data_IF_655539733998
#
_entry.id   IF_655539733998
#
_cell.length_a   1.000
_cell.length_b   1.000
_cell.length_c   1.000
_cell.angle_alpha   90.00
_cell.angle_beta   90.00
_cell.angle_gamma   90.00
#
_symmetry.space_group_name_H-M   'P 1'
#
loop_
_entity.id
_entity.type
_entity.pdbx_description
1 polymer ?
#
# COMPACT_ATOMS: atom_id res chain seq x y z
N UNK A 1 -17.82 63.63 46.88
CA UNK A 1 -17.16 62.47 46.18
C UNK A 1 -17.58 61.77 45.22
N UNK A 2 -17.41 61.44 43.98
CA UNK A 2 -18.02 60.81 42.30
C UNK A 2 -17.47 59.49 43.26
N UNK A 3 -18.46 58.48 42.75
CA UNK A 3 -18.37 57.13 42.20
C UNK A 3 -18.05 56.78 40.94
N UNK A 4 -16.74 55.96 40.84
CA UNK A 4 -16.75 55.77 39.69
C UNK A 4 -16.77 54.54 39.48
N UNK A 5 -17.67 54.98 37.91
CA UNK A 5 -18.74 53.43 37.17
C UNK A 5 -17.39 52.82 36.73
N UNK A 6 -16.97 51.63 37.11
CA UNK A 6 -15.74 50.53 36.31
C UNK A 6 -16.82 50.01 35.49
N UNK A 7 -16.48 49.75 34.19
CA UNK A 7 -17.00 49.45 33.05
C UNK A 7 -15.80 48.38 33.06
N UNK A 8 -16.33 46.62 33.06
CA UNK A 8 -15.19 46.09 32.80
C UNK A 8 -15.91 45.22 31.13
N UNK A 9 -14.80 45.16 30.34
CA UNK A 9 -14.72 45.41 29.13
C UNK A 9 -15.53 44.09 28.40
N UNK A 10 -16.23 44.03 27.69
CA UNK A 10 -17.12 42.88 27.48
C UNK A 10 -15.67 41.95 26.36
N UNK A 11 -15.54 40.85 26.53
CA UNK A 11 -14.40 40.30 25.59
C UNK A 11 -15.38 39.52 25.13
N UNK A 12 -15.50 39.77 24.08
CA UNK A 12 -16.06 39.06 22.52
C UNK A 12 -15.88 37.63 21.86
N UNK A 13 -15.67 36.40 22.93
CA UNK A 13 -15.67 35.52 22.62
C UNK A 13 -16.29 35.09 21.54
N UNK A 14 -15.15 35.34 20.58
CA UNK A 14 -15.56 34.39 18.61
C UNK A 14 -15.57 33.12 18.72
N UNK A 15 -16.47 32.30 19.32
CA UNK A 15 -16.71 31.24 19.03
C UNK A 15 -16.26 30.59 17.62
N UNK A 16 -14.82 30.20 17.10
CA UNK A 16 -14.30 29.18 16.51
C UNK A 16 -14.97 27.87 16.57
N UNK A 17 -15.74 28.39 15.34
CA UNK A 17 -16.90 26.97 14.80
C UNK A 17 -15.73 25.97 14.63
N UNK A 18 -15.75 25.04 15.55
CA UNK A 18 -15.06 23.50 15.42
C UNK A 18 -15.60 23.19 13.90
N UNK A 19 -14.91 23.74 12.68
CA UNK A 19 -15.77 22.86 11.12
C UNK A 19 -15.50 21.31 11.93
N UNK A 20 -16.54 20.78 11.90
CA UNK A 20 -15.99 18.83 12.07
C UNK A 20 -15.98 18.67 10.95
N UNK A 21 -14.78 18.22 10.51
CA UNK A 21 -14.00 17.73 9.71
C UNK A 21 -14.98 16.29 9.05
N UNK A 22 -15.75 16.17 7.83
CA UNK A 22 -16.30 14.69 7.28
C UNK A 22 -15.14 13.32 7.74
N UNK A 23 -15.89 12.72 8.24
CA UNK A 23 -15.08 11.38 8.75
C UNK A 23 -14.50 10.82 7.37
N UNK A 24 -13.08 10.69 7.30
CA UNK A 24 -12.53 9.89 5.95
C UNK A 24 -12.84 8.34 5.99
N UNK A 25 -13.12 7.22 5.13
CA UNK A 25 -13.60 6.56 4.83
C UNK A 25 -12.53 5.78 4.38
N UNK A 26 -12.24 4.58 4.79
CA UNK A 26 -10.96 3.94 4.06
C UNK A 26 -11.41 2.41 4.20
N UNK A 27 -11.27 1.85 2.66
CA UNK A 27 -12.12 0.34 2.51
C UNK A 27 -11.06 -0.43 2.49
N UNK A 28 -10.66 -1.69 3.59
CA UNK A 28 -9.43 -2.55 3.29
C UNK A 28 -10.10 -3.89 2.76
N UNK A 29 -9.70 -4.11 1.53
CA UNK A 29 -9.71 -5.21 0.98
C UNK A 29 -8.85 -6.59 1.11
N UNK A 30 -9.44 -7.05 1.66
CA UNK A 30 -8.45 -8.56 2.21
C UNK A 30 -8.65 -9.80 1.47
N UNK A 31 -7.31 -10.00 0.75
CA UNK A 31 -7.10 -10.77 -0.29
C UNK A 31 -6.53 -12.02 0.03
N UNK A 32 -6.34 -12.20 1.66
CA UNK A 32 -6.07 -13.33 2.52
C UNK A 32 -6.41 -15.02 2.19
N UNK A 33 -7.40 -14.48 1.51
CA UNK A 33 -8.59 -16.05 1.77
C UNK A 33 -8.82 -16.58 2.93
N UNK A 34 -9.07 -16.06 4.40
CA UNK A 34 -9.18 -16.06 5.36
C UNK A 34 -7.97 -16.86 6.19
N UNK A 35 -6.88 -16.83 5.66
CA UNK A 35 -5.84 -17.19 6.25
C UNK A 35 -4.98 -16.47 7.16
N UNK A 36 -4.59 -16.45 8.31
CA UNK A 36 -3.54 -15.73 9.39
C UNK A 36 -2.57 -14.98 8.60
N UNK A 37 -2.36 -13.79 8.69
CA UNK A 37 -1.69 -13.02 8.50
C UNK A 37 -1.09 -11.76 9.10
N UNK A 38 0.29 -11.47 8.82
CA UNK A 38 0.65 -9.81 9.80
C UNK A 38 0.14 -8.86 9.03
N UNK A 39 -0.22 -8.84 7.25
CA UNK A 39 -0.13 -7.53 6.89
C UNK A 39 -1.48 -7.24 6.96
N UNK A 40 -2.76 -7.73 7.15
CA UNK A 40 -3.74 -7.04 7.72
C UNK A 40 -3.56 -6.69 9.24
N UNK A 41 -2.88 -7.21 10.07
CA UNK A 41 -2.86 -6.39 10.82
C UNK A 41 -2.02 -5.31 11.30
N UNK A 42 -0.78 -5.35 10.40
CA UNK A 42 -0.01 -3.90 10.25
C UNK A 42 -0.94 -2.92 9.41
N UNK A 43 -1.68 -3.39 8.56
CA UNK A 43 -2.82 -2.34 8.03
C UNK A 43 -3.34 -1.34 8.74
N UNK A 44 -4.26 -2.62 9.60
CA UNK A 44 -5.29 -1.86 10.92
C UNK A 44 -4.29 -0.96 11.46
N UNK A 45 -3.35 -1.27 12.11
CA UNK A 45 -2.19 -0.52 13.45
C UNK A 45 -1.83 0.87 12.52
N UNK A 46 -1.44 0.72 10.92
CA UNK A 46 -0.82 2.07 10.60
C UNK A 46 -2.19 2.93 10.02
N UNK A 47 -3.17 2.51 9.87
CA UNK A 47 -4.65 3.38 10.15
C UNK A 47 -4.75 4.02 11.28
N UNK A 48 -4.74 3.04 12.42
CA UNK A 48 -5.26 3.85 13.43
C UNK A 48 -4.11 4.72 14.35
N UNK A 49 -2.58 4.31 14.01
CA UNK A 49 -1.76 5.32 13.97
C UNK A 49 -1.86 6.49 14.01
N UNK A 50 -2.17 6.29 12.18
CA UNK A 50 -2.67 7.64 11.41
C UNK A 50 -3.17 8.50 12.06
N UNK A 51 -4.62 8.01 12.36
CA UNK A 51 -5.76 8.59 12.57
C UNK A 51 -5.68 9.39 13.76
N UNK A 52 -4.69 8.82 14.83
CA UNK A 52 -4.81 9.74 16.32
C UNK A 52 -3.67 10.08 16.16
N UNK A 53 -2.57 10.26 15.35
CA UNK A 53 -1.06 10.79 15.20
C UNK A 53 -2.10 12.55 14.67
N UNK A 54 -2.58 12.26 13.67
CA UNK A 54 -3.20 13.40 12.86
C UNK A 54 -4.56 13.86 13.64
N UNK A 55 -5.35 13.66 14.25
CA UNK A 55 -6.44 13.53 15.04
C UNK A 55 -7.65 13.88 14.13
N UNK A 56 -7.83 12.46 13.43
CA UNK A 56 -8.76 12.80 12.50
C UNK A 56 -9.34 11.89 12.47
N UNK A 57 -10.86 11.88 12.37
CA UNK A 57 -12.27 10.91 12.44
C UNK A 57 -12.01 10.47 10.95
N UNK A 58 -11.10 8.36 11.07
CA UNK A 58 -10.50 8.23 10.24
C UNK A 58 -11.11 7.07 10.71
N UNK A 59 -12.31 6.23 9.69
CA UNK A 59 -13.20 4.90 9.90
C UNK A 59 -12.68 4.06 8.84
N UNK A 60 -12.57 2.85 9.53
CA UNK A 60 -12.06 1.74 8.23
C UNK A 60 -13.30 0.76 8.57
N UNK A 61 -13.47 -0.27 7.30
CA UNK A 61 -14.59 -1.59 6.97
C UNK A 61 -13.46 -2.48 6.34
N UNK A 62 -13.29 -3.69 6.78
CA UNK A 62 -12.77 -4.93 6.07
C UNK A 62 -13.51 -5.81 4.49
N UNK A 63 -13.25 -5.87 3.77
CA UNK A 63 -14.30 -6.69 2.74
C UNK A 63 -13.03 -7.93 2.42
N UNK A 64 -13.97 -9.09 2.93
CA UNK A 64 -13.16 -10.54 2.30
C UNK A 64 -13.74 -10.62 0.67
N UNK A 65 -12.51 -10.24 0.15
CA UNK A 65 -13.05 -10.36 -1.43
C UNK A 65 -12.69 -11.98 -1.76
N UNK A 66 -12.20 -12.69 -1.00
CA UNK A 66 -11.90 -13.74 -2.00
C UNK A 66 -12.58 -15.29 -1.35
N UNK A 67 -12.63 -15.47 -0.09
CA UNK A 67 -14.05 -15.97 0.17
C UNK A 67 -15.43 -15.43 0.51
N UNK A 68 -16.01 -14.62 0.26
CA UNK A 68 -17.22 -13.57 0.57
C UNK A 68 -17.77 -13.25 -0.20
N UNK A 69 -16.31 -12.83 -1.61
CA UNK A 69 -17.23 -11.63 -3.18
C UNK A 69 -17.25 -10.09 -2.57
N UNK A 70 -16.71 -10.07 -1.26
CA UNK A 70 -17.26 -8.62 -0.94
C UNK A 70 -16.07 -7.64 -1.67
N UNK A 71 -17.10 -6.84 -1.86
CA UNK A 71 -16.34 -5.31 -2.45
C UNK A 71 -16.67 -3.97 -1.78
N UNK A 72 -16.46 -3.27 -1.41
CA UNK A 72 -16.98 -1.59 -1.32
C UNK A 72 -17.48 -1.57 -2.41
N UNK A 73 -18.33 -0.27 -1.94
CA UNK A 73 -18.89 0.79 -3.11
C UNK A 73 -18.03 1.82 -2.58
N UNK A 74 -18.84 2.72 -3.73
CA UNK A 74 -18.35 4.60 -3.55
C UNK A 74 -18.09 5.30 -2.94
N UNK A 75 -19.00 4.83 -1.41
CA UNK A 75 -19.07 5.89 -0.31
C UNK A 75 -17.64 5.74 0.15
N UNK A 76 -16.67 4.96 0.29
CA UNK A 76 -15.10 5.24 0.59
C UNK A 76 -14.60 6.50 -0.25
N UNK A 77 -13.66 7.15 0.64
CA UNK A 77 -13.00 7.87 0.42
C UNK A 77 -11.26 7.30 -0.35
N UNK A 78 -10.73 6.50 0.53
CA UNK A 78 -9.79 5.74 0.01
C UNK A 78 -9.30 3.47 0.34
N UNK A 79 -9.10 3.18 -0.56
CA UNK A 79 -9.35 1.51 -0.66
C UNK A 79 -7.36 1.48 -0.32
N UNK A 80 -7.50 0.43 0.38
CA UNK A 80 -6.16 -0.43 0.26
C UNK A 80 -6.52 -1.52 0.51
N UNK A 81 -5.66 -2.71 -0.93
CA UNK A 81 -6.17 -3.66 -1.20
C UNK A 81 -4.74 -4.51 -0.88
N UNK A 82 -4.62 -5.15 0.03
CA UNK A 82 -3.93 -6.10 0.44
C UNK A 82 -3.28 -7.09 -0.93
N UNK A 83 -2.24 -7.34 0.06
CA UNK A 83 -1.39 -8.91 -0.41
C UNK A 83 -2.30 -10.09 -0.80
N UNK A 84 -1.82 -11.26 -0.58
CA UNK A 84 -2.85 -12.57 -0.59
C UNK A 84 -2.00 -13.78 -1.07
N UNK A 85 -2.06 -15.09 -0.69
CA UNK A 85 -1.15 -16.32 -1.18
C UNK A 85 -2.12 -16.48 -2.69
N UNK A 86 -1.18 -17.28 -3.09
CA UNK A 86 -1.74 -17.93 -4.32
C UNK A 86 -0.85 -17.15 -5.97
N UNK A 87 -1.49 -18.03 -6.94
CA UNK A 87 -0.90 -17.38 -7.99
C UNK A 87 -2.34 -16.47 -8.43
N UNK A 88 -1.59 -15.03 -9.15
CA UNK A 88 -2.37 -14.02 -9.78
C UNK A 88 -2.64 -14.04 -11.34
N UNK A 89 -2.58 -15.80 -11.65
CA UNK A 89 -2.83 -15.82 -12.68
C UNK A 89 -4.00 -17.35 -12.93
N UNK A 90 -3.72 -17.90 -12.11
CA UNK A 90 -4.93 -19.21 -11.87
C UNK A 90 -6.11 -18.47 -11.34
N UNK A 91 -6.32 -17.26 -10.38
CA UNK A 91 -7.57 -17.02 -10.02
C UNK A 91 -8.76 -15.93 -11.75
N UNK A 92 -7.79 -16.29 -12.77
CA UNK A 92 -8.28 -15.57 -13.95
C UNK A 92 -9.80 -16.09 -14.38
N UNK A 93 -11.32 -15.43 -13.84
CA UNK A 93 -12.20 -15.50 -14.58
C UNK A 93 -13.53 -15.85 -12.94
N UNK A 94 -12.50 -16.74 -12.00
CA UNK A 94 -13.10 -16.64 -11.00
C UNK A 94 -14.06 -15.90 -10.48
N UNK A 95 -15.05 -15.72 -9.86
CA UNK A 95 -16.49 -15.14 -9.17
C UNK A 95 -15.72 -14.13 -8.50
N UNK A 96 -14.99 -14.32 -7.37
CA UNK A 96 -14.42 -13.03 -6.62
C UNK A 96 -13.27 -11.75 -7.42
N UNK A 97 -12.95 -12.33 -8.71
CA UNK A 97 -11.90 -11.77 -9.42
C UNK A 97 -12.95 -10.77 -10.19
N UNK A 98 -13.69 -11.95 -10.47
CA UNK A 98 -15.17 -10.49 -11.15
C UNK A 98 -15.29 -9.56 -10.59
N UNK A 99 -15.83 -9.44 -9.71
CA UNK A 99 -16.32 -8.76 -8.57
C UNK A 99 -14.94 -7.42 -8.21
N UNK A 100 -14.02 -7.99 -7.83
CA UNK A 100 -12.85 -7.22 -7.48
C UNK A 100 -12.68 -6.54 -8.75
N UNK A 101 -12.07 -6.70 -10.00
CA UNK A 101 -12.26 -6.21 -11.08
C UNK A 101 -13.54 -5.43 -11.62
N UNK A 102 -14.40 -5.95 -11.00
CA UNK A 102 -15.74 -4.54 -11.58
C UNK A 102 -15.64 -3.38 -10.99
N UNK A 103 -15.17 -3.95 -9.47
CA UNK A 103 -15.30 -2.66 -8.63
C UNK A 103 -14.00 -1.50 -8.65
N UNK A 104 -12.42 -2.14 -9.38
CA UNK A 104 -11.92 -1.50 -9.75
C UNK A 104 -12.48 -0.12 -11.04
N UNK A 105 -12.89 -1.11 -12.07
CA UNK A 105 -13.54 -0.26 -13.11
C UNK A 105 -14.62 0.90 -12.52
N UNK A 106 -15.11 0.58 -11.90
CA UNK A 106 -16.30 1.81 -10.98
C UNK A 106 -15.30 2.43 -9.97
N UNK A 107 -14.21 2.74 -9.34
CA UNK A 107 -13.09 3.34 -9.03
C UNK A 107 -12.69 4.25 -10.19
N UNK A 108 -12.41 3.67 -10.91
CA UNK A 108 -11.39 4.35 -12.45
C UNK A 108 -12.64 5.31 -12.96
N UNK A 109 -13.96 4.41 -13.03
CA UNK A 109 -14.80 5.13 -13.71
C UNK A 109 -15.44 6.73 -12.66
N UNK A 110 -15.45 6.57 -11.59
CA UNK A 110 -15.54 7.56 -10.52
C UNK A 110 -14.78 8.94 -10.53
N UNK A 111 -13.39 8.40 -10.48
CA UNK A 111 -12.44 9.30 -10.84
C UNK A 111 -11.83 9.64 -12.22
N UNK A 112 -12.54 9.10 -13.82
CA UNK A 112 -12.66 10.01 -14.73
C UNK A 112 -13.67 10.74 -14.79
N UNK A 113 -14.59 10.91 -14.27
CA UNK A 113 -16.06 11.54 -14.57
C UNK A 113 -15.64 12.97 -13.77
N UNK A 114 -15.73 14.11 -14.67
CA UNK A 114 -15.31 15.41 -13.84
C UNK A 114 -16.57 16.05 -12.88
N UNK A 115 -17.79 15.37 -13.08
CA UNK A 115 -19.04 15.70 -11.85
C UNK A 115 -18.60 15.38 -10.55
N UNK A 116 -17.28 14.28 -10.80
CA UNK A 116 -16.65 13.72 -9.09
C UNK A 116 -15.91 14.72 -8.78
N UNK A 117 -15.71 15.91 -7.90
CA UNK A 117 -14.91 16.84 -7.33
C UNK A 117 -14.23 15.64 -6.27
N UNK A 118 -14.63 14.62 -5.59
CA UNK A 118 -13.35 14.06 -4.49
C UNK A 118 -13.75 12.68 -5.11
N UNK A 119 -11.85 12.65 -5.34
CA UNK A 119 -11.66 11.77 -6.25
C UNK A 119 -11.49 9.89 -5.22
N UNK A 120 -10.83 8.90 -5.60
CA UNK A 120 -11.06 7.83 -5.05
C UNK A 120 -9.50 7.39 -4.96
N UNK A 121 -8.74 7.31 -3.59
CA UNK A 121 -7.47 6.64 -3.86
C UNK A 121 -6.95 5.29 -3.49
N UNK A 122 -6.50 4.66 -4.03
CA UNK A 122 -6.20 2.86 -4.25
C UNK A 122 -4.64 3.13 -4.32
N UNK A 123 -4.12 2.07 -2.99
CA UNK A 123 -2.75 1.56 -2.38
C UNK A 123 -3.60 -0.31 -2.83
N UNK A 124 -2.21 -0.39 -3.62
CA UNK A 124 -2.50 -1.76 -4.36
C UNK A 124 -1.06 -2.82 -3.71
N UNK A 125 -1.06 -3.75 -3.16
CA UNK A 125 0.02 -4.32 -2.36
C UNK A 125 0.35 -5.90 -2.98
N UNK A 126 1.72 -5.89 -3.22
CA UNK A 126 1.89 -7.55 -3.64
C UNK A 126 1.21 -8.03 -4.54
N UNK A 127 0.34 -9.16 -3.92
CA UNK A 127 -1.09 -9.53 -4.72
C UNK A 127 -2.17 -8.90 -5.86
N UNK A 128 -1.97 -7.82 -5.36
CA UNK A 128 -3.26 -6.73 -5.86
C UNK A 128 -2.79 -6.01 -6.95
N UNK A 129 -1.66 -5.30 -6.50
CA UNK A 129 -0.43 -4.89 -7.32
C UNK A 129 -0.53 -5.55 -8.38
N UNK A 130 -0.48 -7.27 -8.62
CA UNK A 130 -0.12 -7.69 -9.60
C UNK A 130 -1.32 -8.05 -10.72
N UNK A 131 -2.58 -8.02 -10.06
CA UNK A 131 -3.87 -8.49 -10.59
C UNK A 131 -4.77 -6.89 -11.03
N UNK A 132 -3.98 -5.79 -10.70
CA UNK A 132 -3.81 -4.76 -11.25
C UNK A 132 -3.48 -4.36 -12.43
N UNK A 133 -2.03 -4.68 -12.17
CA UNK A 133 -1.10 -4.30 -13.91
C UNK A 133 -1.79 -5.81 -14.83
N UNK A 134 -2.52 -6.87 -14.59
CA UNK A 134 -2.56 -7.81 -15.25
C UNK A 134 -3.91 -7.32 -15.83
N UNK A 135 -5.02 -7.00 -15.33
CA UNK A 135 -5.96 -6.47 -15.47
C UNK A 135 -5.69 -4.82 -16.28
N UNK A 136 -5.15 -4.14 -16.14
CA UNK A 136 -4.77 -2.87 -17.00
C UNK A 136 -4.21 -2.96 -17.79
N UNK A 137 -3.35 -4.74 -18.41
CA UNK A 137 -2.41 -4.42 -19.36
C UNK A 137 -1.09 -3.61 -19.36
N UNK A 138 -0.70 -3.40 -18.32
CA UNK A 138 0.62 -2.01 -17.91
C UNK A 138 1.95 -3.42 -17.92
N UNK A 139 1.85 -5.01 -17.35
CA UNK A 139 2.83 -5.57 -18.22
C UNK A 139 2.60 -6.80 -17.94
N UNK A 140 3.57 -7.33 -18.23
CA UNK A 140 3.15 -9.12 -18.06
C UNK A 140 3.66 -9.54 -16.45
N UNK A 141 2.67 -10.34 -16.22
CA UNK A 141 2.84 -11.33 -14.75
C UNK A 141 3.10 -12.57 -15.45
N UNK A 142 4.26 -12.65 -14.52
CA UNK A 142 5.30 -13.95 -14.88
C UNK A 142 5.38 -15.00 -13.29
N UNK A 143 5.58 -16.09 -13.30
CA UNK A 143 6.13 -17.09 -12.70
C UNK A 143 7.65 -16.87 -12.01
N UNK A 144 7.69 -16.62 -11.21
CA UNK A 144 9.38 -16.73 -10.79
C UNK A 144 10.70 -17.81 -10.48
N UNK A 145 11.78 -17.90 -11.14
CA UNK A 145 12.52 -19.11 -10.82
C UNK A 145 12.95 -19.47 -9.27
N UNK A 146 12.16 -18.62 -8.90
CA UNK A 146 12.95 -18.82 -7.28
C UNK A 146 11.52 -17.82 -6.29
N UNK A 147 11.12 -18.35 -5.06
CA UNK A 147 10.64 -16.99 -4.20
C UNK A 147 11.66 -16.01 -4.09
N UNK A 148 10.85 -15.03 -4.00
CA UNK A 148 11.54 -13.79 -3.05
C UNK A 148 10.84 -13.93 -1.91
N UNK A 149 11.98 -13.68 -0.82
CA UNK A 149 11.67 -13.50 0.42
C UNK A 149 12.11 -13.15 1.33
N UNK A 150 12.21 -12.26 2.33
CA UNK A 150 12.95 -11.14 3.07
C UNK A 150 13.14 -9.58 2.73
N UNK A 151 13.85 -9.26 3.02
CA UNK A 151 14.18 -7.62 3.11
C UNK A 151 15.43 -7.48 1.99
N UNK A 152 14.93 -6.70 0.88
CA UNK A 152 15.68 -6.66 0.16
C UNK A 152 15.49 -4.89 -0.44
N UNK A 153 16.71 -4.40 -0.73
CA UNK A 153 17.30 -3.07 -1.50
C UNK A 153 15.74 -3.00 -2.90
N UNK A 154 15.48 -1.70 -2.69
CA UNK A 154 14.60 -1.22 -3.91
C UNK A 154 14.47 -0.23 -4.44
N UNK A 155 14.96 -0.11 -6.03
CA UNK A 155 16.10 0.73 -6.20
C UNK A 155 14.46 1.82 -7.34
N UNK A 156 14.95 3.22 -7.19
CA UNK A 156 13.98 4.62 -7.20
C UNK A 156 14.17 4.04 -8.61
N UNK A 157 13.30 4.67 -9.96
CA UNK A 157 13.58 5.43 -10.96
C UNK A 157 13.82 6.80 -11.01
N UNK A 158 13.67 7.38 -11.90
CA UNK A 158 13.77 9.15 -12.00
C UNK A 158 12.39 9.61 -11.65
N UNK A 159 11.58 8.81 -11.93
CA UNK A 159 10.55 9.16 -11.76
C UNK A 159 9.44 9.04 -10.42
N UNK A 160 10.55 7.63 -9.49
CA UNK A 160 10.02 7.34 -8.47
C UNK A 160 10.82 8.30 -7.31
N UNK A 161 11.62 9.53 -7.50
CA UNK A 161 12.63 10.10 -6.67
C UNK A 161 11.13 11.39 -6.75
N UNK A 162 10.80 11.85 -7.21
CA UNK A 162 9.73 12.98 -7.07
C UNK A 162 8.16 12.35 -6.43
N UNK A 163 8.56 11.22 -6.21
CA UNK A 163 7.01 10.86 -5.79
C UNK A 163 6.52 10.71 -4.76
N UNK A 164 5.92 11.44 -4.14
CA UNK A 164 5.08 12.16 -3.23
C UNK A 164 4.51 10.85 -1.90
N UNK A 165 4.45 9.62 -2.10
CA UNK A 165 4.46 8.15 -1.07
C UNK A 165 6.06 8.09 -0.73
N UNK A 166 6.99 8.29 -1.75
CA UNK A 166 8.44 7.82 -1.28
C UNK A 166 8.97 8.81 -0.89
N UNK A 167 8.47 9.88 -0.41
CA UNK A 167 9.02 10.80 0.13
C UNK A 167 9.80 10.62 1.77
N UNK A 168 10.54 11.49 1.98
CA UNK A 168 11.78 11.03 3.33
C UNK A 168 12.36 9.74 2.98
N UNK A 169 12.04 8.84 2.03
CA UNK A 169 13.09 7.37 1.84
C UNK A 169 14.52 7.85 0.48
N UNK A 170 15.50 7.26 1.35
CA UNK A 170 16.79 6.89 0.37
C UNK A 170 16.59 6.04 -0.58
N UNK A 171 17.70 6.45 -1.40
CA UNK A 171 17.44 5.49 -2.53
C UNK A 171 18.90 4.64 -2.64
N UNK A 172 19.22 3.16 -2.45
CA UNK A 172 17.99 2.61 -2.29
C UNK A 172 17.21 2.34 -0.97
N UNK A 173 15.78 2.08 -0.72
CA UNK A 173 14.96 1.84 0.26
C UNK A 173 15.61 0.43 0.63
N UNK A 174 14.85 -0.22 2.01
CA UNK A 174 14.83 -1.82 2.38
C UNK A 174 13.31 -1.99 2.57
N UNK A 175 12.63 -2.78 1.95
CA UNK A 175 11.28 -3.38 1.90
C UNK A 175 10.92 -4.85 2.27
N UNK A 176 9.89 -5.31 2.56
CA UNK A 176 10.20 -6.83 3.05
C UNK A 176 9.34 -7.02 1.72
N UNK A 177 9.99 -8.11 0.84
CA UNK A 177 9.37 -8.22 -0.44
C UNK A 177 9.20 -10.27 -0.28
N UNK A 178 8.03 -10.80 -0.51
CA UNK A 178 7.55 -12.59 -0.08
C UNK A 178 6.67 -12.63 -1.44
N UNK A 179 6.69 -13.22 -2.27
CA UNK A 179 6.16 -13.39 -3.65
C UNK A 179 6.94 -14.76 -4.12
N UNK A 180 6.09 -15.35 -5.16
CA UNK A 180 6.61 -16.15 -6.13
C UNK A 180 5.99 -15.81 -7.81
N UNK A 181 5.63 -14.66 -7.71
CA UNK A 181 5.01 -13.88 -9.48
C UNK A 181 5.97 -12.71 -9.01
N UNK A 182 5.84 -11.99 -10.37
CA UNK A 182 6.34 -10.28 -10.78
C UNK A 182 5.70 -10.28 -11.87
N UNK A 183 5.66 -8.78 -12.24
CA UNK A 183 5.89 -7.87 -13.17
C UNK A 183 6.79 -7.47 -13.73
N UNK A 184 7.04 -7.75 -14.67
CA UNK A 184 7.93 -7.58 -16.08
C UNK A 184 7.59 -6.70 -17.21
N UNK A 185 8.81 -6.19 -17.92
CA UNK A 185 8.44 -6.14 -19.59
C UNK A 185 6.86 -4.72 -19.39
N UNK A 186 7.25 -4.07 -18.61
CA UNK A 186 6.40 -2.41 -18.17
C UNK A 186 5.63 -1.82 -20.29
N UNK A 187 4.51 -2.10 -19.96
CA UNK A 187 3.65 -1.38 -21.62
C UNK A 187 3.79 0.52 -21.63
N UNK A 188 5.06 0.53 -21.58
CA UNK A 188 5.42 2.21 -21.12
C UNK A 188 4.17 3.06 -22.14
N UNK A 189 3.63 2.82 -23.50
CA UNK A 189 1.94 3.67 -23.82
C UNK A 189 1.35 3.46 -23.32
N UNK A 190 0.84 2.60 -23.03
CA UNK A 190 -0.88 2.10 -22.16
C UNK A 190 -0.21 2.82 -20.72
N UNK A 191 0.92 3.11 -20.19
CA UNK A 191 1.12 3.72 -18.59
C UNK A 191 0.71 5.22 -18.85
N UNK A 192 0.99 5.67 -19.98
CA UNK A 192 1.42 6.87 -20.83
C UNK A 192 -0.52 7.46 -20.78
N UNK A 193 -1.04 6.08 -21.29
CA UNK A 193 -2.19 6.56 -21.57
C UNK A 193 -3.18 6.98 -20.26
N UNK A 194 -2.56 6.20 -19.39
CA UNK A 194 -3.22 6.81 -18.08
C UNK A 194 -2.56 7.45 -17.42
N UNK A 195 -2.22 8.08 -17.56
CA UNK A 195 -1.25 9.24 -16.91
C UNK A 195 0.14 8.37 -16.07
N UNK A 196 0.26 7.01 -16.40
CA UNK A 196 0.70 6.25 -15.42
C UNK A 196 2.54 6.39 -15.59
N UNK A 197 3.30 5.77 -14.52
CA UNK A 197 4.89 5.86 -14.32
C UNK A 197 4.92 4.54 -13.58
N UNK A 198 6.15 4.15 -13.77
CA UNK A 198 6.75 2.98 -13.08
C UNK A 198 7.92 3.95 -12.27
N UNK A 199 8.20 3.70 -10.80
CA UNK A 199 8.64 4.56 -9.57
C UNK A 199 10.04 3.38 -9.29
N UNK A 200 9.42 1.84 -9.09
CA UNK A 200 10.41 1.37 -8.90
C UNK A 200 10.62 0.03 -9.44
N UNK A 201 12.17 -0.14 -9.55
CA UNK A 201 12.48 -1.55 -10.16
C UNK A 201 13.39 -2.01 -8.84
N UNK A 202 13.48 -3.82 -9.26
CA UNK A 202 13.99 -4.89 -8.05
C UNK A 202 15.46 -4.37 -8.29
N UNK A 203 16.44 -4.70 -6.97
CA UNK A 203 18.06 -4.54 -6.95
C UNK A 203 18.80 -5.11 -8.40
N UNK A 204 19.74 -4.62 -8.84
CA UNK A 204 20.65 -5.28 -10.16
C UNK A 204 21.23 -6.38 -9.75
N UNK A 205 20.97 -7.73 -10.53
CA UNK A 205 21.84 -8.80 -10.35
C UNK A 205 22.66 -8.98 -11.74
N UNK A 206 23.88 -8.46 -12.08
CA UNK A 206 24.40 -8.55 -13.10
C UNK A 206 24.43 -10.04 -13.75
N UNK A 207 24.81 -11.09 -12.73
CA UNK A 207 24.82 -12.22 -13.27
C UNK A 207 23.48 -13.25 -13.18
N UNK A 208 22.61 -12.47 -13.44
CA UNK A 208 21.69 -12.86 -13.36
C UNK A 208 21.09 -12.70 -14.78
N UNK A 209 20.49 -13.40 -15.85
CA UNK A 209 20.19 -13.27 -17.09
C UNK A 209 18.25 -13.30 -17.35
N UNK A 210 18.21 -12.90 -16.21
CA UNK A 210 16.92 -11.99 -16.00
C UNK A 210 16.12 -10.64 -16.22
N UNK A 211 15.07 -10.43 -16.59
CA UNK A 211 14.52 -8.66 -16.86
C UNK A 211 14.30 -9.08 -14.64
N UNK A 212 14.53 -7.41 -14.54
CA UNK A 212 14.57 -6.70 -13.31
C UNK A 212 12.60 -6.83 -13.44
N UNK A 213 12.06 -7.18 -12.18
CA UNK A 213 10.90 -7.28 -12.04
C UNK A 213 10.17 -5.54 -11.61
N UNK A 214 9.44 -4.75 -11.24
CA UNK A 214 8.81 -4.00 -11.68
C UNK A 214 8.58 -3.92 -9.87
N UNK A 215 8.88 -2.51 -9.17
CA UNK A 215 8.60 -2.77 -7.67
C UNK A 215 7.30 -1.56 -7.69
N UNK A 216 7.40 -0.74 -7.62
CA UNK A 216 6.04 0.39 -7.76
C UNK A 216 5.44 0.62 -9.29
N UNK A 217 4.63 1.25 -9.53
CA UNK A 217 3.95 1.82 -10.47
C UNK A 217 3.02 2.75 -9.49
N UNK A 218 2.26 4.38 -10.40
CA UNK A 218 1.68 5.11 -10.20
C UNK A 218 0.81 4.63 -11.61
N UNK A 219 -0.43 4.50 -10.98
CA UNK A 219 -1.38 4.25 -12.21
C UNK A 219 -2.04 5.19 -13.02
N UNK A 220 -2.73 6.13 -12.30
CA UNK A 220 -3.25 6.94 -12.24
C UNK A 220 -2.76 8.47 -11.26
N UNK A 221 -3.13 9.52 -11.37
CA UNK A 221 -2.88 10.26 -10.22
C UNK A 221 -3.15 9.78 -8.55
N UNK A 222 -3.99 8.91 -9.04
CA UNK A 222 -4.83 8.50 -7.77
C UNK A 222 -4.81 7.16 -7.35
N UNK A 223 -3.99 6.10 -8.15
CA UNK A 223 -3.57 5.29 -7.81
C UNK A 223 -2.76 4.44 -7.93
N UNK A 224 -1.68 3.74 -6.77
CA UNK A 224 -0.82 3.69 -6.82
C UNK A 224 -0.55 2.23 -6.44
N UNK A 225 0.57 1.36 -6.50
CA UNK A 225 0.77 0.15 -5.82
C UNK A 225 2.21 -0.40 -5.57
N UNK A 226 2.86 -1.28 -5.14
CA UNK A 226 3.75 -1.72 -4.29
C UNK A 226 3.87 -3.39 -4.57
N UNK A 227 5.00 -3.63 -5.37
CA UNK A 227 5.43 -5.29 -5.31
C UNK A 227 5.30 -5.59 -3.87
N UNK A 228 6.18 -5.08 -3.10
CA UNK A 228 6.63 -5.16 -1.76
C UNK A 228 5.51 -4.94 -0.89
N UNK A 229 5.89 -5.47 0.41
CA UNK A 229 5.07 -5.02 1.13
C UNK A 229 5.28 -3.70 2.31
N UNK A 230 5.21 -2.62 2.06
CA UNK A 230 5.24 -1.20 3.12
C UNK A 230 4.85 -1.47 4.23
N UNK A 231 3.54 -2.35 4.36
CA UNK A 231 2.30 -2.32 5.55
C UNK A 231 3.55 -3.33 6.65
N UNK A 232 4.50 -3.94 6.10
CA UNK A 232 5.39 -5.17 6.99
C UNK A 232 6.13 -4.26 8.12
N UNK A 233 5.91 -4.86 9.32
CA UNK A 233 6.47 -4.68 10.53
C UNK A 233 7.84 -5.52 11.15
N UNK A 234 9.00 -5.30 11.75
CA UNK A 234 10.15 -5.89 12.22
C UNK A 234 9.26 -7.08 12.86
N UNK A 235 7.99 -6.88 13.82
CA UNK A 235 7.59 -7.74 14.87
C UNK A 235 6.76 -8.63 13.77
N UNK A 236 5.84 -8.88 13.13
CA UNK A 236 5.37 -9.40 12.07
C UNK A 236 6.06 -10.49 11.42
N UNK A 237 7.21 -9.61 11.16
CA UNK A 237 8.38 -10.28 10.02
C UNK A 237 9.03 -11.53 10.78
N UNK A 238 9.13 -11.08 12.32
CA UNK A 238 9.83 -11.76 12.86
C UNK A 238 8.99 -13.19 13.70
N UNK A 239 7.73 -12.88 14.26
CA UNK A 239 6.58 -14.01 13.84
C UNK A 239 6.75 -14.93 12.88
N UNK A 240 6.30 -13.98 12.10
CA UNK A 240 6.20 -15.12 10.27
C UNK A 240 7.71 -16.17 10.45
N UNK A 241 8.90 -15.56 10.14
CA UNK A 241 10.10 -15.68 10.13
C UNK A 241 10.30 -17.54 11.07
N UNK A 242 9.99 -17.41 12.03
CA UNK A 242 10.23 -18.07 13.60
C UNK A 242 8.89 -19.12 13.67
N UNK A 243 8.34 -19.03 12.60
CA UNK A 243 7.14 -20.43 12.41
C UNK A 243 8.10 -21.83 11.77
N UNK A 244 7.50 -22.58 11.89
CA UNK A 244 8.71 -24.13 11.81
C UNK A 244 8.12 -24.44 10.40
N UNK A 245 7.38 -23.79 10.36
CA UNK A 245 7.03 -24.20 8.52
C UNK A 245 7.89 -23.21 7.74
N UNK A 246 8.21 -21.92 7.86
CA UNK A 246 8.85 -21.19 7.48
C UNK A 246 10.49 -21.14 7.69
N UNK A 247 10.94 -21.70 8.77
CA UNK A 247 11.96 -21.88 9.00
C UNK A 247 12.38 -22.87 8.63
N UNK A 248 11.95 -24.01 8.17
CA UNK A 248 12.39 -25.20 7.78
C UNK A 248 12.36 -24.88 6.27
N UNK A 249 11.56 -24.24 5.37
CA UNK A 249 11.42 -23.53 4.12
C UNK A 249 12.82 -22.66 3.86
N UNK A 250 13.30 -21.62 4.52
CA UNK A 250 14.19 -20.90 4.58
C UNK A 250 15.51 -21.74 4.38
N UNK A 251 15.84 -22.76 5.55
CA UNK A 251 16.77 -23.50 6.02
C UNK A 251 17.05 -24.23 4.89
N UNK A 252 16.11 -24.76 3.90
CA UNK A 252 16.53 -26.39 3.00
C UNK A 252 16.65 -25.61 1.93
N UNK A 253 16.19 -24.39 1.38
CA UNK A 253 16.68 -23.93 0.23
C UNK A 253 17.64 -23.04 0.42
N UNK A 254 17.94 -22.08 1.46
CA UNK A 254 19.09 -20.97 1.52
C UNK A 254 20.07 -21.36 2.51
N UNK A 255 19.90 -22.76 3.68
CA UNK A 255 21.16 -22.56 4.60
C UNK A 255 20.36 -21.71 6.14
N UNK A 256 21.26 -22.00 6.95
CA UNK A 256 20.97 -21.90 8.42
C UNK A 256 21.28 -19.99 8.25
N UNK A 257 22.47 -19.96 8.02
CA UNK A 257 23.16 -18.67 8.21
C UNK A 257 22.08 -17.50 7.30
N UNK A 258 21.53 -17.99 6.10
CA UNK A 258 20.45 -17.15 5.49
C UNK A 258 19.25 -16.97 6.53
N UNK A 259 19.16 -17.89 7.03
CA UNK A 259 17.87 -17.36 8.31
C UNK A 259 18.26 -16.68 9.20
N UNK A 260 19.61 -16.70 9.83
CA UNK A 260 19.65 -16.15 10.75
C UNK A 260 20.11 -14.64 10.51
N UNK A 261 20.65 -14.60 9.13
CA UNK A 261 20.97 -13.02 8.78
C UNK A 261 19.66 -12.42 8.44
N UNK A 262 18.80 -13.46 7.64
CA UNK A 262 17.38 -12.66 7.81
C UNK A 262 16.77 -12.07 9.18
N UNK A 263 16.69 -12.65 10.38
CA UNK A 263 16.56 -12.27 11.55
C UNK A 263 17.34 -11.03 12.14
N UNK A 264 18.20 -10.92 11.68
CA UNK A 264 19.76 -10.15 12.15
C UNK A 264 19.20 -8.57 11.62
N UNK A 265 18.31 -8.72 9.86
CA UNK A 265 18.22 -7.81 9.58
C UNK A 265 17.03 -6.87 9.90
N UNK A 266 15.95 -7.66 10.30
CA UNK A 266 14.37 -7.17 11.15
C UNK A 266 15.22 -6.45 12.03
N UNK A 267 15.81 -6.66 13.25
CA UNK A 267 16.39 -5.92 14.03
C UNK A 267 17.38 -4.25 13.55
N UNK A 268 17.37 -4.32 12.13
CA UNK A 268 18.25 -3.11 11.82
C UNK A 268 17.10 -2.00 11.63
N UNK A 269 16.85 -1.01 12.30
CA UNK A 269 15.93 -0.18 12.22
C UNK A 269 15.52 0.65 11.21
N UNK A 270 17.14 0.93 10.44
CA UNK A 270 17.34 1.76 9.22
C UNK A 270 16.75 1.04 8.05
N UNK A 271 16.27 -0.41 7.84
CA UNK A 271 15.45 -1.07 6.71
C UNK A 271 13.97 -0.98 7.22
N UNK A 272 13.55 -1.82 7.63
CA UNK A 272 11.84 -1.80 7.21
C UNK A 272 11.28 -0.70 7.71
N UNK A 273 11.51 -0.31 9.22
CA UNK A 273 10.95 0.48 9.85
C UNK A 273 10.81 1.73 9.01
N UNK A 274 11.73 2.30 8.19
CA UNK A 274 11.65 3.11 7.13
C UNK A 274 10.37 3.29 6.27
N UNK A 275 10.57 2.28 5.49
CA UNK A 275 9.49 2.05 4.88
C UNK A 275 8.28 2.17 5.21
N UNK A 276 7.93 1.36 6.12
CA UNK A 276 6.77 0.73 7.13
C UNK A 276 6.30 2.33 7.60
N UNK A 277 7.14 3.00 8.20
CA UNK A 277 6.84 4.67 8.74
C UNK A 277 6.40 6.11 7.32
N UNK A 278 6.72 5.28 6.55
CA UNK A 278 6.84 6.32 5.21
C UNK A 278 5.62 6.14 4.06
N UNK A 279 5.67 5.60 3.69
CA UNK A 279 5.13 4.85 2.15
C UNK A 279 3.24 4.74 2.80
N UNK A 280 2.81 4.14 2.98
CA UNK A 280 1.28 4.14 3.77
C UNK A 280 1.02 5.35 4.44
N UNK A 281 1.31 6.11 5.21
CA UNK A 281 1.57 7.10 6.06
C UNK A 281 1.39 8.47 4.83
N UNK A 282 2.67 8.27 3.81
CA UNK A 282 2.57 9.43 2.69
C UNK A 282 1.57 9.17 2.06
N UNK A 283 1.01 8.10 1.41
CA UNK A 283 0.07 7.83 0.79
C UNK A 283 -1.65 8.49 1.52
N UNK A 284 -1.90 8.35 2.53
CA UNK A 284 -2.45 8.54 3.67
C UNK A 284 -2.74 10.13 3.60
N UNK A 285 -1.97 10.45 4.06
CA UNK A 285 -1.67 12.13 3.57
C UNK A 285 -1.94 12.89 2.62
N UNK A 286 -1.22 12.19 1.52
CA UNK A 286 -1.58 13.24 -0.05
C UNK A 286 -3.04 12.72 0.09
N UNK A 287 -3.82 12.03 -0.11
CA UNK A 287 -5.08 11.28 0.06
C UNK A 287 -5.68 12.11 0.54
N UNK A 288 -5.70 12.35 2.27
CA UNK A 288 -6.33 13.30 3.12
C UNK A 288 -5.94 15.02 2.32
N UNK A 289 -5.20 15.29 2.03
CA UNK A 289 -5.20 16.56 1.33
C UNK A 289 -6.02 16.88 0.18
N UNK A 290 -6.36 15.81 -0.65
CA UNK A 290 -7.82 16.23 -1.84
C UNK A 290 -8.79 15.85 -1.45
N UNK A 291 -8.73 14.84 -0.56
CA UNK A 291 -10.40 15.06 -0.16
C UNK A 291 -10.85 16.11 0.87
N UNK A 292 -9.68 17.03 1.64
CA UNK A 292 -9.95 17.65 2.41
C UNK A 292 -10.22 19.56 1.74
N UNK A 293 -9.01 19.37 1.12
CA UNK A 293 -8.98 20.79 -0.02
C UNK A 293 -10.03 20.69 -1.28
#
# INVERSE_FOLDING_TARGET
>A
MPIANCQLPIVNYQFLSLRIMPAIKVAILDLYEGHPNQGMRCIREILNQYGESNHLDLAWDEFDVRLKKEVPDMSYDIFISSGGPGSPLESEGSEWEKAYFHWLQQVIKWNNDPANLKKKHVFFICHSFQLACRHLKIGKVTKRKSTAFGVFPVHMLIEGQDEVTFEGLNDPFYAVDSRDYQVVQPHHNRLRDLGGKVLCIEKDRPHVPFERAIMAIRFTDYMIGTQFHPEADAIGMSLHLQTEERKKVVIESHGYDKWESMIEHLNDPDKILWTYSHILPNFLDHAQHEIQG
#
